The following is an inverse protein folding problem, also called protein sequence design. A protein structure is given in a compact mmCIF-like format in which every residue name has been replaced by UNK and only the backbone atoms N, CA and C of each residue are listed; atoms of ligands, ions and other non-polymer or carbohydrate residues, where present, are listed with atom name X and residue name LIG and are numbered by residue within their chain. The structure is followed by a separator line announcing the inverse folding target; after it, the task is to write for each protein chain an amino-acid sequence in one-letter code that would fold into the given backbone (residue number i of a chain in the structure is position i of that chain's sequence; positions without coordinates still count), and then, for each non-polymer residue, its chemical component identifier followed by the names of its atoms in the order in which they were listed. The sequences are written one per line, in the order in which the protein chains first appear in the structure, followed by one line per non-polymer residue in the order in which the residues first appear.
data_IF_681283931028
#
_entry.id   IF_681283931028
#
_cell.length_a   1.000
_cell.length_b   1.000
_cell.length_c   1.000
_cell.angle_alpha   90.00
_cell.angle_beta   90.00
_cell.angle_gamma   90.00
#
_symmetry.space_group_name_H-M   'P 1'
#
loop_
_entity.id
_entity.type
_entity.pdbx_description
1 polymer ?
#
# COMPACT_ATOMS: atom_id res chain seq x y z
N UNK A 1 -16.26 23.92 5.65
CA UNK A 1 -16.53 23.34 4.54
C UNK A 1 -15.49 22.17 3.87
N UNK A 2 -14.82 21.60 5.07
CA UNK A 2 -13.70 20.74 4.72
C UNK A 2 -13.54 18.99 4.58
N UNK A 3 -15.16 18.80 5.32
CA UNK A 3 -15.43 17.46 5.38
C UNK A 3 -15.97 16.69 4.26
N UNK A 4 -16.55 17.59 2.82
CA UNK A 4 -16.91 16.91 1.23
C UNK A 4 -15.83 16.36 0.47
N UNK A 5 -14.22 16.67 0.74
CA UNK A 5 -13.56 16.33 -0.15
C UNK A 5 -12.83 15.07 0.03
N UNK A 6 -13.14 14.68 1.33
CA UNK A 6 -12.70 13.41 1.67
C UNK A 6 -13.27 12.02 1.31
N UNK A 7 -14.71 12.84 0.97
CA UNK A 7 -15.94 11.25 0.83
C UNK A 7 -15.81 10.96 -0.73
N UNK A 8 -14.84 12.25 -1.50
CA UNK A 8 -14.81 12.07 -2.78
C UNK A 8 -13.93 10.96 -3.08
N UNK A 9 -12.48 10.90 -2.81
CA UNK A 9 -11.51 10.22 -3.49
C UNK A 9 -12.01 9.00 -2.94
N UNK A 10 -12.54 8.43 -1.43
CA UNK A 10 -13.22 7.45 -1.37
C UNK A 10 -13.95 6.39 -2.32
N UNK A 11 -14.91 7.79 -3.07
CA UNK A 11 -15.86 7.18 -4.29
C UNK A 11 -15.28 6.63 -5.74
N UNK A 12 -13.89 7.02 -5.63
CA UNK A 12 -13.15 6.24 -6.88
C UNK A 12 -12.66 5.71 -6.60
N UNK A 13 -12.84 4.64 -5.46
CA UNK A 13 -12.68 2.71 -5.81
C UNK A 13 -13.46 2.39 -6.42
N UNK A 14 -13.47 1.79 -7.75
CA UNK A 14 -14.15 1.20 -8.66
C UNK A 14 -15.16 0.02 -8.12
N UNK A 15 -16.53 -0.17 -7.47
CA UNK A 15 -16.91 -1.33 -7.55
C UNK A 15 -16.93 -2.55 -8.20
N UNK A 16 -15.86 -2.68 -8.87
CA UNK A 16 -15.75 -3.82 -9.36
C UNK A 16 -15.10 -4.85 -8.87
N UNK A 17 -14.75 -4.53 -7.60
CA UNK A 17 -14.35 -5.69 -6.60
C UNK A 17 -15.54 -6.58 -5.50
N UNK A 18 -16.51 -6.39 -5.89
CA UNK A 18 -17.69 -6.93 -5.43
C UNK A 18 -18.54 -7.91 -5.60
N UNK A 19 -18.64 -9.09 -5.70
CA UNK A 19 -19.28 -9.87 -4.60
C UNK A 19 -18.41 -10.39 -3.31
N UNK A 20 -18.31 -10.02 -2.19
CA UNK A 20 -17.77 -10.75 -1.12
C UNK A 20 -19.13 -11.63 -1.10
N UNK A 21 -19.37 -12.63 -1.53
CA UNK A 21 -20.22 -13.84 -1.20
C UNK A 21 -19.57 -14.49 0.77
N UNK A 22 -20.31 -13.90 1.11
CA UNK A 22 -19.82 -14.67 2.57
C UNK A 22 -20.71 -15.88 2.60
N UNK A 23 -20.13 -16.73 1.84
CA UNK A 23 -20.28 -18.13 1.87
C UNK A 23 -19.36 -18.74 3.06
N UNK A 24 -20.33 -18.55 4.56
CA UNK A 24 -19.79 -19.29 5.78
C UNK A 24 -20.08 -20.79 5.57
N UNK A 25 -18.61 -21.13 5.26
CA UNK A 25 -18.12 -22.91 5.14
C UNK A 25 -17.89 -23.79 7.05
N UNK A 26 -18.64 -24.19 7.03
CA UNK A 26 -18.02 -25.22 8.84
C UNK A 26 -16.58 -25.25 8.38
N UNK A 27 -15.85 -25.30 9.33
CA UNK A 27 -14.24 -26.41 9.68
C UNK A 27 -14.51 -27.64 9.16
N UNK A 28 -13.60 -27.82 7.92
CA UNK A 28 -13.89 -29.75 8.49
C UNK A 28 -12.78 -30.59 9.28
N UNK A 29 -13.05 -31.13 9.66
CA UNK A 29 -12.09 -32.08 10.83
C UNK A 29 -10.77 -32.08 10.08
N UNK A 30 -10.04 -32.15 11.42
CA UNK A 30 -8.76 -32.27 11.27
C UNK A 30 -8.03 -33.60 10.52
N UNK A 31 -8.26 -34.15 9.33
CA UNK A 31 -7.35 -35.01 8.60
C UNK A 31 -5.76 -35.19 8.66
N UNK A 32 -5.37 -36.39 9.11
CA UNK A 32 -3.79 -36.67 9.68
C UNK A 32 -2.95 -36.78 8.18
N UNK A 33 -3.68 -36.52 7.03
CA UNK A 33 -2.22 -36.91 5.86
C UNK A 33 -2.12 -35.25 5.24
N UNK A 34 -1.29 -35.01 5.90
CA UNK A 34 -0.78 -33.72 5.46
C UNK A 34 0.04 -33.76 4.22
N UNK A 35 0.66 -35.04 3.74
CA UNK A 35 1.19 -35.38 2.58
C UNK A 35 0.91 -34.64 0.80
N UNK A 36 -0.31 -34.62 0.99
CA UNK A 36 -0.61 -34.97 -0.72
C UNK A 36 -1.97 -34.06 -0.94
N UNK A 37 -2.12 -32.83 0.11
CA UNK A 37 -2.88 -31.88 -0.29
C UNK A 37 -2.81 -31.27 -1.75
N UNK A 38 -3.81 -31.06 -2.72
CA UNK A 38 -3.38 -29.74 -3.20
C UNK A 38 -3.32 -28.89 -2.89
N UNK A 39 -2.15 -27.93 -2.86
CA UNK A 39 -1.97 -27.06 -2.67
C UNK A 39 -3.34 -25.73 -3.18
N UNK A 40 -3.98 -25.89 -2.15
CA UNK A 40 -4.93 -24.54 -2.11
C UNK A 40 -4.84 -23.39 -3.14
N UNK A 41 -5.06 -23.11 -4.28
CA UNK A 41 -4.88 -22.47 -5.42
C UNK A 41 -5.57 -21.39 -4.57
N UNK A 42 -5.71 -19.66 -4.06
CA UNK A 42 -6.26 -18.78 -3.67
C UNK A 42 -6.36 -17.69 -4.82
N UNK A 43 -7.44 -16.87 -5.05
CA UNK A 43 -7.59 -16.23 -6.36
C UNK A 43 -7.32 -15.05 -5.87
N UNK A 44 -7.59 -14.79 -4.45
CA UNK A 44 -7.69 -13.48 -4.02
C UNK A 44 -6.93 -13.34 -2.36
N UNK A 45 -6.45 -12.13 -2.57
CA UNK A 45 -5.53 -11.76 -1.26
C UNK A 45 -5.68 -10.39 -0.96
N UNK A 46 -6.04 -9.82 0.51
CA UNK A 46 -6.15 -8.75 1.17
C UNK A 46 -4.54 -8.59 1.97
N UNK A 47 -4.09 -7.40 1.92
CA UNK A 47 -2.56 -7.48 3.01
C UNK A 47 -3.17 -5.90 3.61
N UNK A 48 -3.05 -5.91 5.00
CA UNK A 48 -3.21 -5.05 6.59
C UNK A 48 -1.80 -4.90 6.62
N UNK A 49 -0.80 -3.57 6.76
CA UNK A 49 -0.04 -3.55 7.62
C UNK A 49 0.81 -1.94 7.95
N UNK A 50 1.63 -1.94 8.78
CA UNK A 50 1.92 -0.78 8.87
C UNK A 50 3.23 -0.33 7.75
N UNK A 51 3.14 1.06 7.70
CA UNK A 51 3.82 1.54 6.31
C UNK A 51 5.02 2.95 7.05
N UNK A 52 6.31 2.58 6.52
CA UNK A 52 7.41 3.54 7.18
C UNK A 52 7.32 4.37 5.82
N UNK A 53 7.24 5.48 5.44
CA UNK A 53 7.75 6.18 4.25
C UNK A 53 8.37 7.45 4.95
N UNK A 54 9.53 7.14 3.84
CA UNK A 54 10.47 9.02 3.69
C UNK A 54 10.42 9.34 2.70
N UNK A 55 10.25 11.01 2.90
CA UNK A 55 9.50 11.63 1.96
C UNK A 55 10.67 12.69 1.67
N UNK A 56 11.32 12.71 0.45
CA UNK A 56 12.31 13.60 -0.10
C UNK A 56 11.70 14.63 -0.13
N UNK A 57 12.58 16.16 0.30
CA UNK A 57 12.12 17.21 0.15
C UNK A 57 12.94 18.21 -0.99
N UNK A 58 12.36 19.00 -1.26
CA UNK A 58 13.10 20.00 -2.11
C UNK A 58 13.96 20.62 -1.62
N UNK A 59 14.43 20.52 -0.23
CA UNK A 59 15.68 20.77 0.10
C UNK A 59 16.68 20.48 0.67
N UNK A 60 16.48 18.75 0.27
CA UNK A 60 17.25 17.54 0.35
C UNK A 60 17.15 17.30 1.71
N UNK A 61 16.15 17.74 2.56
CA UNK A 61 15.56 17.04 3.69
C UNK A 61 14.81 16.30 3.47
N UNK A 62 14.85 14.88 4.43
CA UNK A 62 13.86 14.14 4.34
C UNK A 62 13.17 13.69 5.62
N UNK A 63 11.97 13.77 5.58
CA UNK A 63 10.91 13.50 6.27
C UNK A 63 10.24 12.15 6.66
N UNK A 64 10.67 11.47 7.88
CA UNK A 64 9.72 10.43 8.06
C UNK A 64 8.33 10.71 7.79
N UNK A 65 7.36 9.45 7.77
CA UNK A 65 5.90 9.55 8.09
C UNK A 65 5.94 7.82 8.58
N UNK A 66 4.73 7.90 9.15
CA UNK A 66 4.10 6.56 9.78
C UNK A 66 2.90 6.46 9.23
N UNK A 67 2.02 5.30 9.12
CA UNK A 67 1.15 5.04 8.57
C UNK A 67 0.59 3.85 8.14
N UNK A 68 -0.33 3.47 7.67
CA UNK A 68 -1.04 2.08 6.93
C UNK A 68 -0.95 2.28 5.95
N UNK A 69 -1.15 0.62 5.25
CA UNK A 69 -1.61 0.16 3.96
C UNK A 69 -2.08 -0.63 3.90
N UNK A 70 -3.20 -0.61 2.90
CA UNK A 70 -4.25 -1.55 2.77
C UNK A 70 -3.99 -2.39 1.38
N UNK A 71 -3.89 -3.56 0.66
CA UNK A 71 -4.45 -3.51 -0.29
C UNK A 71 -4.86 -4.63 -0.53
N UNK A 72 -5.54 -5.10 -2.01
CA UNK A 72 -6.76 -6.07 -2.81
C UNK A 72 -5.60 -7.10 -3.47
N UNK A 73 -5.24 -7.84 -3.61
CA UNK A 73 -4.57 -8.65 -5.12
C UNK A 73 -5.57 -10.10 -5.48
N UNK A 74 -5.63 -10.10 -6.52
CA UNK A 74 -5.94 -10.60 -7.79
C UNK A 74 -4.91 -11.83 -8.45
N UNK A 75 -5.22 -12.71 -8.12
CA UNK A 75 -4.15 -13.61 -8.76
C UNK A 75 -4.95 -14.13 -9.83
N UNK A 76 -3.99 -13.87 -11.23
CA UNK A 76 -4.77 -14.39 -12.57
C UNK A 76 -3.96 -15.91 -12.89
N UNK A 77 -2.75 -16.27 -12.73
CA UNK A 77 -1.91 -17.12 -12.60
C UNK A 77 -0.97 -17.48 -11.62
N UNK A 78 -0.70 -18.91 -11.49
CA UNK A 78 0.12 -18.47 -10.22
C UNK A 78 1.47 -18.32 -10.15
N UNK A 79 1.24 -17.24 -10.66
CA UNK A 79 3.15 -16.16 -10.43
C UNK A 79 2.63 -14.76 -11.01
N UNK A 80 1.03 -14.51 -11.49
CA UNK A 80 1.20 -12.87 -11.76
C UNK A 80 -0.53 -12.65 -11.17
N UNK A 81 -0.27 -11.49 -10.52
CA UNK A 81 -1.74 -11.35 -10.52
C UNK A 81 -1.45 -9.37 -10.59
N UNK A 82 -2.79 -8.84 -10.18
CA UNK A 82 -3.08 -7.81 -10.01
C UNK A 82 -3.15 -6.75 -8.74
N UNK A 83 -3.01 -5.80 -8.46
CA UNK A 83 -3.22 -5.39 -7.03
C UNK A 83 -3.70 -3.82 -6.67
N UNK A 84 -4.55 -3.49 -6.06
CA UNK A 84 -5.08 -2.68 -5.88
C UNK A 84 -4.53 -2.12 -4.44
N UNK A 85 -3.87 -0.67 -4.19
CA UNK A 85 -3.53 -0.38 -3.01
C UNK A 85 -3.85 0.93 -2.26
N UNK A 86 -4.12 1.37 -1.24
CA UNK A 86 -4.18 2.37 -0.88
C UNK A 86 -3.29 2.46 0.63
N UNK A 87 -2.51 3.91 0.93
CA UNK A 87 -2.06 4.16 2.13
C UNK A 87 -2.22 5.67 2.63
N UNK A 88 -2.48 5.59 3.75
CA UNK A 88 -2.83 6.35 4.80
C UNK A 88 -1.07 7.19 5.54
N UNK A 89 -0.90 8.09 5.09
CA UNK A 89 0.55 8.26 6.24
C UNK A 89 0.34 10.33 6.94
N UNK A 90 1.16 9.77 8.16
CA UNK A 90 0.99 11.40 8.69
C UNK A 90 2.53 11.39 9.38
N UNK A 91 2.52 12.75 10.32
CA UNK A 91 3.94 12.48 10.14
C UNK A 91 4.12 12.19 12.05
N UNK A 92 5.10 11.83 12.13
CA UNK A 92 5.04 11.13 13.80
C UNK A 92 5.28 11.91 15.12
N UNK A 93 6.14 12.78 14.34
CA UNK A 93 6.45 14.12 15.53
C UNK A 93 6.06 15.49 15.76
N UNK A 94 5.04 15.75 16.54
CA UNK A 94 4.83 17.24 16.82
C UNK A 94 6.11 18.03 16.97
N UNK A 95 6.86 18.49 15.87
CA UNK A 95 7.85 19.17 16.64
C UNK A 95 8.02 20.67 16.07
N UNK A 96 7.04 21.45 16.63
CA UNK A 96 7.06 22.86 16.64
C UNK A 96 6.91 23.34 15.13
N UNK A 97 6.82 22.44 14.02
CA UNK A 97 6.36 23.11 13.07
C UNK A 97 4.79 23.62 12.76
N UNK A 98 4.57 24.80 12.04
CA UNK A 98 3.23 24.92 11.80
C UNK A 98 2.91 24.32 10.61
N UNK A 99 2.59 22.73 10.90
CA UNK A 99 2.00 22.18 9.85
C UNK A 99 2.00 20.67 10.15
N UNK A 100 1.02 19.83 9.73
CA UNK A 100 1.26 18.06 10.03
C UNK A 100 1.25 17.93 8.81
N UNK A 101 2.12 17.20 8.00
CA UNK A 101 1.32 16.62 6.72
C UNK A 101 1.21 15.18 6.46
N UNK A 102 0.27 15.13 5.85
CA UNK A 102 -0.81 13.77 5.68
C UNK A 102 -0.79 13.24 4.17
N UNK A 103 0.20 12.16 3.75
CA UNK A 103 0.04 11.94 2.28
C UNK A 103 -1.00 10.61 2.14
N UNK A 104 -2.18 10.68 1.61
CA UNK A 104 -2.50 9.54 0.61
C UNK A 104 -2.85 9.14 -0.33
N UNK A 105 -2.23 7.60 -0.59
CA UNK A 105 -1.88 7.31 -2.19
C UNK A 105 -2.74 6.18 -2.26
N UNK A 106 -3.19 5.79 -3.95
CA UNK A 106 -4.22 5.09 -4.45
C UNK A 106 -3.18 4.68 -5.31
N UNK A 107 -2.83 3.18 -5.76
CA UNK A 107 -1.95 2.74 -6.29
C UNK A 107 -2.60 1.39 -6.85
N UNK A 108 -2.27 1.26 -8.31
CA UNK A 108 -2.78 -0.18 -8.95
C UNK A 108 -1.73 -0.46 -9.85
N UNK A 109 -1.07 -1.94 -10.37
CA UNK A 109 -0.81 -2.62 -11.06
C UNK A 109 -0.60 -4.14 -11.09
N UNK A 110 0.52 -4.31 -12.05
CA UNK A 110 0.78 -6.03 -12.04
C UNK A 110 1.79 -6.25 -10.76
N UNK A 111 1.70 -7.56 -10.15
CA UNK A 111 2.28 -7.90 -9.12
C UNK A 111 2.74 -9.44 -9.90
N UNK A 112 3.80 -9.56 -9.73
CA UNK A 112 4.64 -10.98 -9.54
C UNK A 112 4.89 -11.81 -8.16
N UNK A 113 4.36 -12.99 -8.21
CA UNK A 113 4.65 -13.99 -6.67
C UNK A 113 6.44 -15.37 -7.95
N UNK A 114 6.80 -15.21 -6.53
CA UNK A 114 7.73 -16.35 -7.11
C UNK A 114 7.80 -17.40 -5.91
N UNK A 115 7.31 -18.41 -5.51
CA UNK A 115 7.85 -19.32 -4.55
C UNK A 115 9.38 -19.79 -4.87
N UNK A 116 9.67 -19.54 -3.47
CA UNK A 116 11.19 -19.59 -3.00
C UNK A 116 11.62 -20.70 -2.45
N UNK A 117 11.91 -21.23 -1.20
CA UNK A 117 11.70 -22.50 -0.96
C UNK A 117 10.58 -22.38 0.24
N UNK A 118 10.56 -23.64 0.75
CA UNK A 118 9.28 -24.21 1.83
C UNK A 118 8.26 -23.12 2.04
N UNK A 119 8.76 -22.28 3.16
CA UNK A 119 7.44 -21.25 3.41
C UNK A 119 7.38 -19.36 2.99
N UNK A 120 9.10 -19.87 2.32
CA UNK A 120 8.81 -18.75 1.77
C UNK A 120 8.62 -18.10 0.46
N UNK A 121 8.09 -17.04 -0.22
CA UNK A 121 7.82 -16.35 -1.39
C UNK A 121 8.01 -14.56 -1.34
N UNK A 122 8.57 -14.74 -2.46
CA UNK A 122 8.95 -13.57 -3.29
C UNK A 122 7.89 -12.77 -4.00
N UNK A 123 7.36 -11.53 -3.95
CA UNK A 123 6.62 -10.68 -4.90
C UNK A 123 7.00 -9.08 -5.31
N UNK A 124 7.15 -8.60 -6.43
CA UNK A 124 7.64 -7.87 -6.82
C UNK A 124 6.39 -7.08 -7.89
N UNK A 125 6.20 -5.68 -7.57
CA UNK A 125 5.16 -5.02 -8.02
C UNK A 125 5.18 -3.67 -9.01
N UNK A 126 4.88 -3.43 -10.00
CA UNK A 126 4.78 -1.86 -10.63
C UNK A 126 3.49 -1.78 -10.36
N UNK A 127 3.30 -0.22 -9.99
CA UNK A 127 2.75 0.52 -9.30
C UNK A 127 2.24 1.99 -9.65
N UNK A 128 1.02 2.14 -10.35
CA UNK A 128 0.84 3.36 -10.74
C UNK A 128 -0.82 4.43 -10.10
N UNK A 129 -1.01 5.14 -10.23
CA UNK A 129 -2.03 5.76 -9.68
C UNK A 129 -1.64 7.44 -8.75
N UNK A 130 -2.69 8.10 -8.19
CA UNK A 130 -2.53 9.32 -7.71
C UNK A 130 -1.61 9.09 -6.04
N UNK A 131 -1.34 10.43 -5.89
CA UNK A 131 -0.89 10.08 -4.19
C UNK A 131 -1.39 11.79 -4.20
N UNK A 132 -1.98 12.50 -3.06
CA UNK A 132 -2.94 13.27 -2.28
C UNK A 132 -1.97 13.51 -1.33
N UNK A 133 -1.29 14.89 -1.45
CA UNK A 133 -0.51 15.19 -0.13
C UNK A 133 -1.56 16.46 0.53
N UNK A 134 -1.19 16.62 1.49
CA UNK A 134 -2.34 17.65 2.64
C UNK A 134 -1.71 17.97 3.94
N UNK A 135 -2.81 18.12 4.89
CA UNK A 135 -2.33 18.55 6.47
C UNK A 135 -3.03 20.06 6.70
N UNK A 136 -2.68 19.62 8.04
CA UNK A 136 -2.83 21.22 8.60
C UNK A 136 -1.85 22.07 8.50
N UNK A 137 -2.43 23.40 7.98
CA UNK A 137 -1.70 24.48 7.56
C UNK A 137 -0.99 24.00 6.20
N UNK A 138 -0.97 22.82 5.19
CA UNK A 138 -0.78 22.69 4.01
C UNK A 138 -2.02 23.02 2.84
N UNK A 139 -1.37 23.20 2.05
CA UNK A 139 -2.08 23.40 0.66
C UNK A 139 -2.41 22.18 -0.12
N UNK A 140 -3.47 21.11 -0.15
CA UNK A 140 -3.85 20.01 -0.26
C UNK A 140 -3.28 19.99 -2.05
N UNK A 141 -2.97 18.99 -2.68
CA UNK A 141 -2.54 18.89 -4.01
C UNK A 141 -2.90 17.43 -4.45
N UNK A 142 -3.05 17.17 -5.25
CA UNK A 142 -3.40 15.77 -6.42
C UNK A 142 -2.04 15.87 -6.95
N UNK A 143 -1.46 14.47 -7.38
CA UNK A 143 -0.60 14.30 -8.02
C UNK A 143 -0.85 12.92 -8.27
N UNK A 144 0.39 12.63 -10.06
CA UNK A 144 0.73 11.32 -10.19
C UNK A 144 1.38 10.58 -9.53
N UNK A 145 1.68 9.46 -8.95
CA UNK A 145 2.40 8.71 -8.56
C UNK A 145 2.68 7.23 -9.40
N UNK A 146 4.17 6.84 -9.77
CA UNK A 146 4.01 5.74 -9.81
C UNK A 146 5.57 4.96 -9.77
N UNK A 147 5.13 3.93 -8.66
CA UNK A 147 5.97 3.26 -8.18
C UNK A 147 6.41 1.70 -8.64
N UNK A 148 7.34 0.59 -7.92
CA UNK A 148 8.28 -0.32 -8.02
C UNK A 148 8.48 -0.31 -6.91
N UNK A 149 8.34 -1.80 -6.29
CA UNK A 149 8.37 -2.44 -4.70
C UNK A 149 8.75 -3.75 -5.34
N UNK A 150 9.06 -4.87 -3.93
CA UNK A 150 9.09 -6.05 -3.66
C UNK A 150 9.38 -6.39 -2.03
N UNK A 151 9.08 -7.63 -2.25
CA UNK A 151 9.32 -7.75 -0.67
C UNK A 151 9.20 -9.57 -0.37
N UNK A 152 9.15 -9.61 0.50
CA UNK A 152 9.09 -11.61 1.17
C UNK A 152 8.08 -11.36 1.75
N UNK A 153 7.42 -12.47 1.71
CA UNK A 153 6.12 -13.03 2.27
C UNK A 153 6.99 -14.70 3.10
N UNK A 154 6.09 -14.55 4.11
CA UNK A 154 6.29 -15.90 4.81
C UNK A 154 4.86 -16.92 5.35
N UNK A 155 4.59 -17.94 4.72
CA UNK A 155 3.86 -18.67 5.01
C UNK A 155 3.44 -18.97 6.51
N UNK A 156 2.61 -18.48 7.19
CA UNK A 156 1.74 -18.98 8.45
C UNK A 156 1.45 -20.21 8.45
N UNK A 157 -0.01 -19.91 8.20
CA UNK A 157 -0.82 -21.02 7.83
C UNK A 157 -1.38 -20.98 6.02
N UNK A 158 -2.10 -22.10 6.17
CA UNK A 158 -2.46 -22.06 4.30
C UNK A 158 -3.45 -20.81 3.65
N UNK A 159 -3.60 -19.88 4.99
CA UNK A 159 -4.26 -18.50 4.10
C UNK A 159 -4.30 -17.71 5.15
N UNK A 160 -3.00 -17.38 6.08
CA UNK A 160 -2.49 -16.25 6.81
C UNK A 160 -0.95 -16.42 6.31
N UNK A 161 -0.38 -15.03 5.65
CA UNK A 161 1.09 -14.40 5.66
C UNK A 161 1.72 -13.35 6.19
N UNK A 162 2.74 -13.74 6.77
CA UNK A 162 3.50 -11.98 6.75
C UNK A 162 4.53 -11.67 6.13
N UNK A 163 3.90 -10.45 5.68
CA UNK A 163 4.71 -9.93 4.60
C UNK A 163 5.76 -8.60 4.73
N UNK A 164 6.65 -8.60 4.62
CA UNK A 164 7.58 -7.31 4.81
C UNK A 164 7.99 -7.07 3.29
N UNK A 165 7.70 -5.92 2.92
CA UNK A 165 8.38 -4.96 1.84
C UNK A 165 8.68 -3.54 1.98
N UNK A 166 9.68 -3.32 0.35
CA UNK A 166 10.00 -1.95 -0.12
C UNK A 166 10.06 -1.56 -1.07
N UNK A 167 9.58 -0.55 -1.17
CA UNK A 167 9.20 0.24 -2.43
C UNK A 167 9.57 1.43 -3.02
N UNK A 168 10.19 1.80 -3.77
CA UNK A 168 10.08 3.18 -4.60
C UNK A 168 9.11 3.70 -5.06
N UNK A 169 8.63 5.17 -4.97
CA UNK A 169 7.25 5.60 -5.35
C UNK A 169 8.23 6.98 -5.57
N UNK A 170 8.08 7.44 -6.86
CA UNK A 170 7.80 8.83 -7.64
C UNK A 170 6.94 9.68 -7.83
N UNK A 171 6.58 10.19 -7.10
CA UNK A 171 5.31 11.13 -6.85
C UNK A 171 5.65 13.05 -7.39
N UNK A 172 5.04 13.74 -8.00
CA UNK A 172 5.03 15.34 -8.44
C UNK A 172 4.85 15.76 -7.08
N UNK A 173 5.33 15.47 -5.72
CA UNK A 173 4.98 16.36 -4.27
C UNK A 173 5.49 17.44 -4.21
N UNK A 174 4.49 18.45 -3.59
CA UNK A 174 4.76 19.96 -3.74
C UNK A 174 4.44 20.18 -1.87
N UNK A 175 4.67 20.37 -1.02
CA UNK A 175 4.75 20.78 0.32
C UNK A 175 4.43 22.16 -0.05
N UNK A 176 3.33 23.20 -0.29
CA UNK A 176 3.23 24.72 -0.08
C UNK A 176 3.08 24.47 1.08
N UNK A 177 3.75 25.70 2.38
CA UNK A 177 3.72 26.24 3.53
C UNK A 177 3.09 27.42 3.16
N UNK A 178 1.79 27.53 3.76
CA UNK A 178 1.47 29.16 3.12
C UNK A 178 2.41 30.37 3.94
N UNK A 179 2.56 29.87 4.87
CA UNK A 179 3.81 30.63 5.86
C UNK A 179 5.14 30.99 5.66
N UNK A 180 5.94 29.95 5.12
CA UNK A 180 7.60 29.79 4.68
C UNK A 180 7.76 29.89 3.40
N UNK A 181 6.91 30.06 2.26
CA UNK A 181 7.28 30.45 0.90
C UNK A 181 7.88 29.28 0.28
N UNK A 182 7.90 28.33 1.20
CA UNK A 182 8.48 26.91 0.46
C UNK A 182 8.54 26.78 -1.12
N UNK A 183 9.43 26.68 -2.11
CA UNK A 183 9.04 27.15 -3.66
C UNK A 183 9.08 25.39 -4.05
N UNK A 184 7.70 25.23 -4.56
CA UNK A 184 7.58 23.98 -5.54
C UNK A 184 8.71 23.74 -6.46
N UNK A 185 8.79 22.68 -6.33
CA UNK A 185 9.84 22.08 -7.67
C UNK A 185 8.70 21.23 -8.65
N UNK A 186 8.66 21.68 -9.91
CA UNK A 186 7.76 20.55 -10.52
C UNK A 186 8.20 19.18 -11.01
N UNK A 187 9.22 18.64 -10.57
CA UNK A 187 10.06 17.98 -11.04
C UNK A 187 9.61 16.48 -10.28
N UNK A 188 9.35 15.35 -10.96
CA UNK A 188 9.00 14.12 -10.15
C UNK A 188 10.00 13.56 -8.82
N UNK A 189 9.80 13.44 -7.87
CA UNK A 189 10.64 12.73 -6.52
C UNK A 189 10.37 11.77 -5.91
N UNK A 190 11.16 10.70 -5.80
CA UNK A 190 11.38 9.40 -5.33
C UNK A 190 11.46 9.34 -4.07
N UNK A 191 10.70 9.12 -3.74
CA UNK A 191 10.04 8.88 -2.02
C UNK A 191 10.86 7.05 -1.37
N UNK A 192 11.00 6.86 -0.72
CA UNK A 192 11.47 5.30 -0.12
C UNK A 192 9.99 4.63 1.00
N UNK A 193 9.89 3.61 0.48
CA UNK A 193 8.55 2.96 1.67
C UNK A 193 9.08 1.61 2.07
N UNK A 194 8.96 1.69 3.33
CA UNK A 194 8.58 0.24 3.90
C UNK A 194 7.36 -0.34 4.67
N UNK A 195 7.06 -1.59 4.67
CA UNK A 195 5.87 -1.88 5.19
C UNK A 195 6.36 -3.27 5.50
N UNK A 196 5.12 -3.55 6.92
CA UNK A 196 4.87 -4.86 7.29
C UNK A 196 3.82 -5.64 7.99
N UNK A 197 3.15 -6.53 7.42
CA UNK A 197 1.79 -7.00 7.84
C UNK A 197 1.64 -8.03 7.81
N UNK A 198 0.30 -8.26 7.52
CA UNK A 198 -0.46 -9.71 7.27
C UNK A 198 -0.90 -9.61 6.40
N UNK A 199 -0.77 -10.80 5.18
CA UNK A 199 -1.74 -11.36 4.11
C UNK A 199 -3.18 -12.24 4.56
N UNK A 200 -3.85 -11.89 4.01
CA UNK A 200 -5.50 -13.44 3.98
C UNK A 200 -5.76 -13.03 2.69
N UNK A 201 -5.35 -14.87 2.37
CA UNK A 201 -5.66 -15.69 1.13
C UNK A 201 -7.19 -16.02 1.03
N UNK A 202 -7.98 -15.94 0.22
CA UNK A 202 -9.76 -16.57 -0.12
C UNK A 202 -9.98 -17.26 -1.49
#
# INVERSE_FOLDING_TARGET
MKRKLLLSILAMVPAALLPLALAGQAAPAADTNAADRPEATYKYAVYAGYAYTSLNQVNQSRYGLQGFTLSATRDWAKYFGTTAEGSYYKYATNTGNPGTPSVDTVLFGPVVHADLFGKYSLFVDLLAGGEHTGGEGMTPKVSFAAGFGGGLEYKLRPRFSLRAGGERIASSFSLSNNTSGLAYSPHMMWNARATVGLVYRF
#
